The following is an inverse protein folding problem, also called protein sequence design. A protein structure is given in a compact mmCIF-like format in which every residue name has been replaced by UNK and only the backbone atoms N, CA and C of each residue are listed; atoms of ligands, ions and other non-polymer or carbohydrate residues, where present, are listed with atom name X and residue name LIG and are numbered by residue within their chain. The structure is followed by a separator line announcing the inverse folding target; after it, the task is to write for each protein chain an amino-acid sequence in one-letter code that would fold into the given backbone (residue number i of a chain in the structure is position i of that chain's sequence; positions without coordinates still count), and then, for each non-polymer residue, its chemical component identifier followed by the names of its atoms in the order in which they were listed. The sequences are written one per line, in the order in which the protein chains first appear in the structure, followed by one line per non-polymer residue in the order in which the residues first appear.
data_IF_541508101384
#
_entry.id   IF_541508101384
#
_cell.length_a   1.000
_cell.length_b   1.000
_cell.length_c   1.000
_cell.angle_alpha   90.00
_cell.angle_beta   90.00
_cell.angle_gamma   90.00
#
_symmetry.space_group_name_H-M   'P 1'
#
loop_
_entity.id
_entity.type
_entity.pdbx_description
1 polymer ?
#
# COMPACT_ATOMS: atom_id res chain seq x y z
N UNK A 1 -60.24 -2.47 10.87
CA UNK A 1 -58.94 -2.42 10.99
C UNK A 1 -58.17 -3.73 10.58
N UNK A 2 -57.34 -3.68 9.42
CA UNK A 2 -56.89 -4.74 8.39
C UNK A 2 -55.25 -4.35 9.84
N UNK A 3 -54.86 -5.76 9.96
CA UNK A 3 -53.30 -5.68 10.28
C UNK A 3 -52.35 -6.32 9.17
N UNK A 4 -51.66 -5.09 9.07
CA UNK A 4 -50.61 -5.03 7.58
C UNK A 4 -49.41 -6.08 8.18
N UNK A 5 -49.32 -6.95 7.91
CA UNK A 5 -47.91 -7.58 8.03
C UNK A 5 -47.07 -6.67 7.11
N UNK A 6 -46.19 -6.42 7.27
CA UNK A 6 -44.76 -6.25 6.46
C UNK A 6 -43.37 -6.19 7.12
N UNK A 7 -42.85 -7.21 7.32
CA UNK A 7 -41.73 -7.41 6.27
C UNK A 7 -40.45 -6.58 6.28
N UNK A 8 -39.76 -7.00 7.39
CA UNK A 8 -38.73 -6.95 7.72
C UNK A 8 -37.90 -6.70 6.02
N UNK A 9 -37.23 -5.69 5.70
CA UNK A 9 -36.26 -5.73 4.60
C UNK A 9 -34.82 -5.47 5.47
N UNK A 10 -34.21 -6.90 5.37
CA UNK A 10 -32.75 -6.79 5.48
C UNK A 10 -32.05 -6.64 4.28
N UNK A 11 -31.90 -5.62 4.13
CA UNK A 11 -30.82 -5.14 2.87
C UNK A 11 -29.74 -5.19 2.94
N UNK A 12 -29.42 -6.60 3.00
CA UNK A 12 -28.23 -7.15 3.14
C UNK A 12 -27.69 -7.28 1.80
N UNK A 13 -27.82 -6.42 0.47
CA UNK A 13 -27.44 -5.47 -0.09
C UNK A 13 -26.01 -5.44 -0.19
N UNK A 14 -25.23 -6.12 0.81
CA UNK A 14 -23.44 -6.00 0.35
C UNK A 14 -23.41 -6.74 -1.12
N UNK A 15 -23.23 -5.74 -1.92
CA UNK A 15 -22.49 -6.66 -2.99
C UNK A 15 -21.06 -7.49 -2.69
N UNK A 16 -21.33 -8.99 -2.77
CA UNK A 16 -20.03 -9.53 -2.26
C UNK A 16 -19.22 -9.15 -3.55
N UNK A 17 -18.39 -7.72 -3.65
CA UNK A 17 -17.45 -7.50 -4.15
C UNK A 17 -16.44 -8.11 -2.94
N UNK A 18 -15.97 -9.17 -3.32
CA UNK A 18 -14.71 -9.92 -3.53
C UNK A 18 -13.60 -9.10 -2.28
N UNK A 19 -13.77 -9.10 -1.41
CA UNK A 19 -12.64 -8.46 -0.12
C UNK A 19 -11.43 -8.59 -0.18
N UNK A 20 -11.43 -8.38 -1.78
CA UNK A 20 -9.69 -8.80 -2.04
C UNK A 20 -8.94 -8.12 -1.44
N UNK A 21 -8.08 -8.56 -0.56
CA UNK A 21 -7.12 -8.18 0.70
C UNK A 21 -6.20 -7.14 -0.20
N UNK A 22 -5.91 -6.14 0.05
CA UNK A 22 -5.12 -5.13 -0.96
C UNK A 22 -3.89 -5.75 -0.45
N UNK A 23 -3.43 -6.02 -1.72
CA UNK A 23 -1.66 -6.09 -1.70
C UNK A 23 -0.99 -4.83 -2.64
N UNK A 24 0.51 -5.19 -2.11
CA UNK A 24 0.92 -3.51 -2.26
C UNK A 24 2.06 -4.13 -3.07
N UNK A 25 2.81 -3.63 -4.33
CA UNK A 25 4.15 -3.95 -4.57
C UNK A 25 5.16 -3.09 -3.73
N UNK A 26 6.13 -3.42 -4.31
CA UNK A 26 7.29 -2.30 -3.74
C UNK A 26 7.09 -0.88 -4.35
N UNK A 27 7.02 -0.77 -5.53
CA UNK A 27 7.24 0.48 -5.98
C UNK A 27 5.84 0.87 -6.05
N UNK A 28 4.55 0.47 -5.45
CA UNK A 28 3.28 0.99 -4.94
C UNK A 28 3.42 1.42 -3.42
N UNK A 29 3.79 0.71 -2.63
CA UNK A 29 4.08 1.56 -1.19
C UNK A 29 4.90 2.03 -1.63
N UNK A 30 6.02 2.72 -2.57
CA UNK A 30 6.71 3.58 -2.14
C UNK A 30 6.71 4.76 -2.41
N UNK A 31 5.65 4.83 -3.72
CA UNK A 31 4.62 5.91 -4.34
C UNK A 31 3.61 6.29 -3.48
N UNK A 32 2.81 5.73 -2.63
CA UNK A 32 1.88 5.79 -1.20
C UNK A 32 2.59 6.29 -0.65
N UNK A 33 4.20 6.31 0.16
CA UNK A 33 4.69 6.50 1.12
C UNK A 33 5.87 7.69 0.87
N UNK A 34 5.26 7.96 -0.52
CA UNK A 34 6.25 9.38 -1.32
C UNK A 34 7.69 9.09 -1.10
N UNK A 35 8.50 8.15 -0.90
CA UNK A 35 9.70 7.75 -1.00
C UNK A 35 10.27 6.87 -2.28
N UNK A 36 11.89 6.95 -2.43
CA UNK A 36 12.23 6.36 -3.28
C UNK A 36 12.40 4.97 -3.06
N UNK A 37 11.86 4.24 -4.16
CA UNK A 37 11.82 2.69 -3.83
C UNK A 37 13.16 1.81 -3.15
N UNK A 38 14.39 3.11 -3.51
CA UNK A 38 15.79 2.80 -3.34
C UNK A 38 15.73 2.79 -1.25
N UNK A 39 15.02 3.63 -0.95
CA UNK A 39 14.69 3.95 0.30
C UNK A 39 14.48 2.63 1.06
N UNK A 40 12.78 2.27 0.09
CA UNK A 40 11.90 1.34 0.50
C UNK A 40 13.26 -0.29 0.52
N UNK A 41 13.77 -0.54 -0.04
CA UNK A 41 15.11 -1.37 -0.15
C UNK A 41 15.93 -1.43 0.82
N UNK A 42 16.24 0.18 0.97
CA UNK A 42 17.08 0.11 2.48
C UNK A 42 16.81 -0.39 3.56
N UNK A 43 15.27 0.21 3.93
CA UNK A 43 14.79 -0.23 4.80
C UNK A 43 14.61 -1.69 5.04
N UNK A 44 14.11 -2.48 3.98
CA UNK A 44 13.92 -4.00 3.64
C UNK A 44 15.20 -4.41 4.07
N UNK A 45 16.62 -4.14 3.94
CA UNK A 45 17.88 -4.55 3.81
C UNK A 45 18.09 -4.72 5.25
N UNK A 46 17.67 -3.21 5.81
CA UNK A 46 18.34 -2.80 7.05
C UNK A 46 17.12 -3.71 8.44
N UNK A 47 16.29 -4.65 7.98
CA UNK A 47 15.35 -4.99 9.00
C UNK A 47 14.40 -4.38 9.41
N UNK A 48 14.47 -3.08 8.85
CA UNK A 48 13.61 -2.41 9.80
C UNK A 48 11.89 -1.86 9.74
N UNK A 49 11.73 -2.82 8.27
CA UNK A 49 10.46 -2.87 8.15
C UNK A 49 9.82 -4.42 7.72
N UNK A 50 8.77 -4.52 8.05
CA UNK A 50 8.61 -6.54 7.39
C UNK A 50 9.27 -6.92 5.99
N UNK A 51 9.56 -8.22 5.72
CA UNK A 51 9.99 -8.17 4.29
C UNK A 51 8.50 -8.67 3.49
N UNK A 52 8.55 -7.83 2.10
CA UNK A 52 7.23 -8.22 1.62
C UNK A 52 6.63 -9.82 1.58
N UNK A 53 5.82 -10.38 1.61
CA UNK A 53 5.36 -12.01 1.11
C UNK A 53 5.49 -12.00 -0.18
N UNK A 54 6.11 -13.15 -0.54
CA UNK A 54 6.42 -13.53 -1.62
C UNK A 54 4.89 -14.75 -2.03
N UNK A 55 4.27 -14.12 -3.32
CA UNK A 55 3.49 -15.01 -3.49
C UNK A 55 3.43 -15.14 -5.45
N UNK A 56 3.22 -16.47 -5.69
CA UNK A 56 3.65 -16.98 -7.13
C UNK A 56 2.16 -16.79 -7.77
N UNK A 57 1.56 -15.60 -8.59
CA UNK A 57 0.64 -15.42 -9.61
C UNK A 57 0.86 -15.85 -11.15
N UNK A 58 0.18 -16.78 -11.62
CA UNK A 58 0.65 -17.23 -12.78
C UNK A 58 1.81 -17.27 -13.35
N UNK A 59 2.68 -18.38 -12.21
CA UNK A 59 4.11 -18.59 -12.94
C UNK A 59 4.82 -17.07 -11.70
N UNK A 60 4.44 -16.47 -12.01
CA UNK A 60 5.45 -14.62 -11.97
C UNK A 60 5.80 -15.38 -10.17
N UNK A 61 6.95 -14.63 -9.41
CA UNK A 61 6.75 -14.60 -8.11
C UNK A 61 7.27 -12.94 -7.82
N UNK A 62 6.16 -12.63 -7.19
CA UNK A 62 6.11 -11.52 -6.86
C UNK A 62 6.13 -10.82 -5.60
N UNK A 63 6.70 -10.09 -4.78
CA UNK A 63 6.30 -9.74 -3.66
C UNK A 63 5.90 -8.53 -3.46
N UNK A 64 4.85 -8.87 -2.08
CA UNK A 64 3.85 -8.01 -2.14
C UNK A 64 3.53 -7.63 -0.02
N UNK A 65 3.20 -6.70 0.19
CA UNK A 65 2.70 -6.20 1.62
C UNK A 65 1.61 -6.56 1.55
N UNK A 66 0.64 -6.83 2.91
CA UNK A 66 -0.78 -6.65 3.13
C UNK A 66 -0.85 -5.32 3.65
N UNK A 67 -2.53 -4.90 3.90
CA UNK A 67 -2.81 -3.42 4.42
C UNK A 67 -1.99 -3.86 5.72
N UNK A 68 -1.95 -4.32 6.72
CA UNK A 68 -1.52 -4.73 7.99
C UNK A 68 -0.39 -4.11 7.80
N UNK A 69 0.70 -4.91 6.72
CA UNK A 69 2.02 -4.54 6.70
C UNK A 69 2.29 -3.22 6.04
N UNK A 70 1.50 -2.57 5.26
CA UNK A 70 1.51 -0.96 4.91
C UNK A 70 1.28 0.03 6.09
N UNK A 71 0.45 -0.54 7.25
CA UNK A 71 0.22 0.37 8.26
C UNK A 71 1.52 0.55 8.61
N UNK A 72 2.35 -0.67 9.46
CA UNK A 72 3.96 -0.59 9.92
C UNK A 72 4.85 -0.07 8.88
N UNK A 73 4.72 -0.01 7.67
CA UNK A 73 5.48 1.04 7.03
C UNK A 73 4.90 2.54 7.33
N UNK A 74 4.11 2.72 6.97
CA UNK A 74 3.14 4.44 7.47
C UNK A 74 4.01 4.51 8.79
N UNK A 75 3.82 3.80 9.79
CA UNK A 75 4.50 3.76 11.50
C UNK A 75 5.67 4.47 11.20
N UNK A 76 6.54 3.31 10.40
CA UNK A 76 7.89 3.66 10.66
C UNK A 76 8.39 4.79 9.83
N UNK A 77 8.24 5.45 8.93
CA UNK A 77 8.19 6.60 7.90
C UNK A 77 7.65 7.67 8.96
N UNK A 78 6.67 7.61 9.76
CA UNK A 78 6.34 8.93 10.95
C UNK A 78 7.33 8.83 11.93
N UNK A 79 7.66 8.02 12.43
CA UNK A 79 8.51 8.01 13.64
C UNK A 79 9.98 8.01 13.55
N UNK A 80 10.50 7.59 12.27
CA UNK A 80 11.88 7.49 11.96
C UNK A 80 12.45 8.56 10.53
N UNK A 81 11.51 8.58 9.90
CA UNK A 81 11.67 9.45 8.26
C UNK A 81 11.14 10.05 8.09
N UNK A 82 10.20 11.04 9.40
CA UNK A 82 10.01 12.58 9.06
C UNK A 82 10.79 13.54 8.47
N UNK A 83 10.28 14.56 7.81
CA UNK A 83 10.95 15.67 7.02
C UNK A 83 12.33 14.82 6.26
N UNK A 84 12.62 13.76 6.09
CA UNK A 84 13.48 13.16 5.45
C UNK A 84 13.50 12.28 4.15
N UNK A 85 13.87 12.54 2.94
CA UNK A 85 13.06 12.46 1.57
C UNK A 85 12.72 13.51 0.70
N UNK A 86 12.48 14.85 1.45
CA UNK A 86 11.93 15.76 0.63
C UNK A 86 12.99 15.64 -1.14
N UNK A 87 12.44 15.13 -2.10
CA UNK A 87 13.58 15.69 -3.56
C UNK A 87 13.48 16.79 -3.75
N UNK A 88 14.87 17.18 -3.99
CA UNK A 88 15.79 18.26 -4.34
C UNK A 88 14.97 17.95 -5.96
N UNK A 89 14.37 18.94 -6.31
CA UNK A 89 14.38 18.86 -7.70
C UNK A 89 15.45 19.42 -8.50
N UNK A 90 15.55 18.26 -9.14
CA UNK A 90 17.22 18.74 -9.75
C UNK A 90 16.55 19.81 -11.13
N UNK A 91 16.97 20.82 -11.00
CA UNK A 91 16.95 21.76 -12.15
C UNK A 91 17.63 21.29 -13.33
N UNK A 92 16.39 21.42 -13.96
CA UNK A 92 16.56 21.05 -15.86
C UNK A 92 17.76 21.16 -16.72
N UNK A 93 19.20 20.72 -16.13
CA UNK A 93 20.14 21.34 -16.43
C UNK A 93 20.03 21.55 -18.06
N UNK A 94 20.23 22.81 -18.77
CA UNK A 94 20.31 22.49 -19.98
C UNK A 94 21.79 22.18 -20.52
N UNK A 95 21.48 21.41 -21.62
CA UNK A 95 22.45 20.80 -22.58
C UNK A 95 22.58 21.95 -23.82
N UNK A 96 23.43 22.65 -23.52
CA UNK A 96 23.93 23.43 -25.14
C UNK A 96 24.56 22.46 -25.80
N UNK A 97 24.40 22.66 -26.53
CA UNK A 97 25.12 21.72 -28.17
C UNK A 97 25.59 22.55 -29.44
#
# INVERSE_FOLDING_TARGET
MLASAKRLWLTNATPWGILGMRTYSISEAARLLEVDRRTLHRWIRDKLVPEPAVQVISGVRLRFWSEADMAKLRRHKAARYWGKGKRKKKAKGQRNH
#
